data_IF_474049587166
#
_entry.id   IF_474049587166
#
_cell.length_a   1.000
_cell.length_b   1.000
_cell.length_c   1.000
_cell.angle_alpha   90.00
_cell.angle_beta   90.00
_cell.angle_gamma   90.00
#
_symmetry.space_group_name_H-M   'P 1'
#
loop_
_entity.id
_entity.type
_entity.pdbx_description
1 polymer ?
#
# COMPACT_ATOMS: atom_id res chain seq x y z
N UNK A 1 -20.95 3.69 10.58
CA UNK A 1 -20.60 4.15 11.73
C UNK A 1 -19.06 4.86 11.32
N UNK A 2 -17.87 4.01 11.65
CA UNK A 2 -17.00 4.86 11.41
C UNK A 2 -16.61 5.58 10.05
N UNK A 3 -16.88 5.23 8.94
CA UNK A 3 -16.68 5.57 7.74
C UNK A 3 -17.89 6.94 7.44
N UNK A 4 -19.15 7.00 8.23
CA UNK A 4 -19.91 7.93 8.22
C UNK A 4 -18.77 9.33 8.83
N UNK A 5 -18.22 8.91 10.40
CA UNK A 5 -17.28 9.94 10.87
C UNK A 5 -16.70 10.40 9.90
N UNK A 6 -15.99 9.61 9.41
CA UNK A 6 -14.90 9.99 7.99
C UNK A 6 -15.51 11.23 7.17
N UNK A 7 -16.48 10.61 6.58
CA UNK A 7 -17.20 11.81 5.98
C UNK A 7 -17.59 12.64 6.13
N UNK A 8 -18.21 12.71 7.64
CA UNK A 8 -18.43 13.72 8.09
C UNK A 8 -17.34 15.43 8.39
N UNK A 9 -15.86 14.42 8.46
CA UNK A 9 -14.93 15.70 8.94
C UNK A 9 -14.07 16.15 7.77
N UNK A 10 -14.55 14.87 6.24
CA UNK A 10 -14.30 15.41 5.10
C UNK A 10 -15.15 16.60 4.45
N UNK A 11 -16.45 16.09 4.70
CA UNK A 11 -17.46 17.49 4.85
C UNK A 11 -17.45 18.84 5.20
N UNK A 12 -16.60 18.81 6.34
CA UNK A 12 -15.99 19.55 7.52
C UNK A 12 -15.35 20.53 6.68
N UNK A 13 -14.07 19.82 6.71
CA UNK A 13 -12.84 20.11 6.26
C UNK A 13 -12.55 19.79 5.05
N UNK A 14 -12.71 20.18 3.40
CA UNK A 14 -12.81 19.58 2.46
C UNK A 14 -11.55 19.71 1.93
N UNK A 15 -10.66 21.22 2.35
CA UNK A 15 -9.44 21.23 1.39
C UNK A 15 -8.31 20.65 2.77
N UNK A 16 -8.47 20.49 3.55
CA UNK A 16 -7.58 19.63 4.89
C UNK A 16 -7.34 18.41 5.19
N UNK A 17 -8.58 17.62 4.90
CA UNK A 17 -8.61 16.23 5.18
C UNK A 17 -9.12 15.32 3.68
N UNK A 18 -8.78 13.88 3.77
CA UNK A 18 -9.24 12.91 3.07
C UNK A 18 -9.44 11.60 3.69
N UNK A 19 -10.04 11.01 3.28
CA UNK A 19 -10.04 9.35 4.20
C UNK A 19 -10.21 8.13 3.24
N UNK A 20 -9.91 7.12 3.51
CA UNK A 20 -9.68 5.88 2.85
C UNK A 20 -11.05 5.09 3.97
N UNK A 21 -11.77 4.41 3.55
CA UNK A 21 -12.62 3.59 4.17
C UNK A 21 -12.56 2.32 5.18
N UNK A 22 -12.80 2.11 6.26
CA UNK A 22 -12.52 1.17 7.09
C UNK A 22 -13.26 0.08 6.59
N UNK A 23 -12.87 -0.98 5.92
CA UNK A 23 -13.70 -2.20 5.47
C UNK A 23 -13.92 -3.47 6.07
N UNK A 24 -15.02 -4.07 6.33
CA UNK A 24 -15.29 -5.08 6.68
C UNK A 24 -14.99 -6.21 6.30
N UNK A 25 -13.51 -7.02 6.20
CA UNK A 25 -12.57 -7.62 4.82
C UNK A 25 -13.14 -8.95 5.63
N UNK A 26 -13.45 -9.25 6.58
CA UNK A 26 -14.11 -11.02 7.13
C UNK A 26 -15.51 -11.50 6.25
N UNK A 27 -16.38 -10.39 5.74
CA UNK A 27 -16.90 -10.66 4.83
C UNK A 27 -16.68 -9.40 3.52
N UNK A 28 -15.87 -10.29 2.29
CA UNK A 28 -15.41 -9.18 1.11
C UNK A 28 -16.26 -8.72 0.80
N UNK A 29 -17.91 -9.31 0.30
CA UNK A 29 -18.73 -8.76 -0.84
C UNK A 29 -19.44 -7.58 0.16
N UNK A 30 -19.23 -7.70 1.54
CA UNK A 30 -20.15 -6.53 2.43
C UNK A 30 -19.03 -5.46 2.32
N UNK A 31 -17.78 -5.61 1.73
CA UNK A 31 -15.95 -5.09 1.94
C UNK A 31 -16.64 -4.02 0.68
N UNK A 32 -17.25 -4.63 -0.34
CA UNK A 32 -17.12 -3.95 -1.52
C UNK A 32 -18.34 -3.54 -1.90
N UNK A 33 -19.44 -3.84 -1.32
CA UNK A 33 -20.54 -3.21 -1.19
C UNK A 33 -20.27 -1.48 -0.38
N UNK A 34 -19.67 -1.64 0.41
CA UNK A 34 -19.35 -0.74 1.89
C UNK A 34 -18.11 0.39 0.65
N UNK A 35 -17.16 -0.45 0.60
CA UNK A 35 -16.20 0.39 -0.29
C UNK A 35 -17.28 1.36 -1.66
N UNK A 36 -18.20 0.89 -2.20
CA UNK A 36 -19.12 1.44 -3.35
C UNK A 36 -20.16 3.03 -2.71
N UNK A 37 -20.57 2.44 -1.50
CA UNK A 37 -20.92 3.61 -0.20
C UNK A 37 -20.55 4.73 0.14
N UNK A 38 -19.40 4.24 0.48
CA UNK A 38 -17.96 5.05 0.87
C UNK A 38 -17.64 5.97 -0.37
N UNK A 39 -17.15 5.48 -1.50
CA UNK A 39 -16.71 6.39 -2.73
C UNK A 39 -18.20 6.93 -2.92
N UNK A 40 -19.18 6.59 -2.91
CA UNK A 40 -19.86 7.54 -4.12
C UNK A 40 -21.11 8.42 -2.84
N UNK A 41 -21.42 8.19 -1.75
CA UNK A 41 -22.06 8.71 -1.07
C UNK A 41 -21.27 9.86 0.39
N UNK A 42 -20.18 9.34 0.32
CA UNK A 42 -19.50 9.59 1.58
C UNK A 42 -18.39 10.22 1.51
N UNK A 43 -17.77 10.70 -0.23
CA UNK A 43 -17.06 11.06 -1.26
C UNK A 43 -15.58 10.73 -0.51
N UNK A 44 -15.46 9.72 0.15
CA UNK A 44 -14.11 8.59 0.78
C UNK A 44 -13.20 8.22 -0.81
N UNK A 45 -11.80 8.30 -0.94
CA UNK A 45 -11.14 8.64 -2.32
C UNK A 45 -10.43 7.19 -2.27
N UNK A 46 -10.85 6.07 -1.58
CA UNK A 46 -10.27 4.50 -1.41
C UNK A 46 -10.80 4.09 -0.35
N UNK A 47 -10.54 2.56 -0.02
CA UNK A 47 -9.88 1.86 1.11
C UNK A 47 -8.66 1.32 1.19
N UNK A 48 -8.63 0.68 3.44
CA UNK A 48 -7.92 0.18 3.55
C UNK A 48 -8.31 -1.43 3.72
N UNK A 49 -6.81 -1.96 3.09
CA UNK A 49 -6.59 -3.13 3.72
C UNK A 49 -5.72 -3.89 4.32
N UNK A 50 -5.80 -4.85 5.28
CA UNK A 50 -4.69 -5.12 6.23
C UNK A 50 -3.85 -5.93 5.30
N UNK A 51 -3.00 -6.28 5.90
CA UNK A 51 -2.27 -7.46 4.79
C UNK A 51 -2.44 -8.83 4.84
N UNK A 52 -3.02 -9.39 6.21
CA UNK A 52 -3.96 -10.37 6.44
C UNK A 52 -5.37 -9.70 6.88
N UNK A 53 -6.23 -11.06 6.53
CA UNK A 53 -7.43 -10.70 7.57
C UNK A 53 -8.18 -12.07 8.18
N UNK A 54 -7.62 -11.85 9.61
CA UNK A 54 -7.51 -12.67 10.71
C UNK A 54 -6.85 -14.58 10.27
N UNK A 55 -5.13 -14.21 9.91
CA UNK A 55 -4.51 -15.08 9.55
C UNK A 55 -4.44 -15.61 7.62
N UNK A 56 -5.78 -15.36 7.03
CA UNK A 56 -5.86 -15.48 5.87
C UNK A 56 -5.05 -14.34 4.84
N UNK A 57 -4.31 -15.17 4.06
CA UNK A 57 -3.65 -14.20 2.99
C UNK A 57 -5.02 -13.46 1.97
N UNK A 58 -4.44 -12.34 1.20
CA UNK A 58 -5.07 -11.30 0.20
C UNK A 58 -5.44 -12.00 -0.78
N UNK A 59 -4.95 -12.76 -1.59
CA UNK A 59 -4.59 -13.57 -2.67
C UNK A 59 -5.78 -14.88 -3.07
N UNK A 60 -6.43 -15.00 -1.71
CA UNK A 60 -7.67 -15.82 -2.17
C UNK A 60 -8.96 -15.48 -2.78
N UNK A 61 -9.60 -15.97 -3.42
CA UNK A 61 -10.53 -15.88 -4.58
C UNK A 61 -12.00 -15.31 -3.71
N UNK A 62 -11.82 -15.44 -2.38
CA UNK A 62 -12.94 -14.67 -1.30
C UNK A 62 -12.47 -13.01 -1.79
N UNK A 63 -11.61 -12.42 -1.74
CA UNK A 63 -11.03 -11.36 -1.82
C UNK A 63 -11.17 -10.59 -2.96
N UNK A 64 -11.55 -11.40 -4.09
CA UNK A 64 -11.80 -10.14 -5.18
C UNK A 64 -12.92 -9.65 -5.54
N UNK A 65 -13.83 -9.76 -5.06
CA UNK A 65 -14.88 -8.59 -5.16
C UNK A 65 -14.16 -7.06 -4.67
N UNK A 66 -13.63 -7.00 -4.10
CA UNK A 66 -12.99 -5.56 -3.05
C UNK A 66 -11.78 -5.20 -4.07
N UNK A 67 -10.98 -5.84 -5.02
CA UNK A 67 -10.18 -5.53 -6.15
C UNK A 67 -10.98 -4.90 -7.60
N UNK A 68 -12.06 -6.27 -7.70
CA UNK A 68 -12.97 -5.53 -8.78
C UNK A 68 -13.57 -4.37 -8.45
N UNK A 69 -14.11 -4.44 -7.02
CA UNK A 69 -14.73 -3.26 -6.78
C UNK A 69 -13.81 -2.05 -7.07
N UNK A 70 -12.61 -1.85 -6.47
CA UNK A 70 -11.83 -0.81 -6.54
C UNK A 70 -11.07 -0.07 -7.38
N UNK A 71 -11.50 -1.24 -8.63
CA UNK A 71 -10.58 -1.16 -9.96
C UNK A 71 -12.02 -0.33 -10.64
N UNK A 72 -13.30 -0.94 -10.30
CA UNK A 72 -14.20 -0.19 -11.38
C UNK A 72 -14.72 0.92 -10.53
N UNK A 73 -14.67 1.72 -9.13
CA UNK A 73 -14.38 3.11 -8.89
C UNK A 73 -13.08 3.76 -9.20
N UNK A 74 -12.63 3.55 -9.63
CA UNK A 74 -11.13 3.60 -9.81
C UNK A 74 -10.51 4.72 -9.23
N UNK A 75 -10.61 4.07 -7.81
CA UNK A 75 -9.59 4.58 -6.36
C UNK A 75 -8.94 3.42 -5.91
N UNK A 76 -7.82 3.77 -5.09
CA UNK A 76 -6.79 3.10 -4.71
C UNK A 76 -6.98 2.34 -3.21
N UNK A 77 -6.47 1.47 -3.10
CA UNK A 77 -6.96 0.27 -1.71
C UNK A 77 -5.01 0.91 -1.15
N UNK A 78 -5.21 1.25 0.28
CA UNK A 78 -3.76 1.25 0.69
C UNK A 78 -4.00 0.19 1.77
N UNK A 79 -2.50 -0.83 1.83
CA UNK A 79 -2.11 -1.76 2.50
C UNK A 79 -1.50 -1.29 3.67
N UNK A 80 -2.21 -1.08 4.67
CA UNK A 80 -1.53 -1.36 6.06
C UNK A 80 -1.29 -2.83 6.71
N UNK A 81 -0.17 -2.60 7.40
CA UNK A 81 0.35 -3.64 8.06
C UNK A 81 -0.30 -4.62 9.02
N UNK A 82 -0.65 -5.63 9.52
CA UNK A 82 -1.50 -5.86 10.84
C UNK A 82 -0.22 -7.26 11.65
N UNK A 83 -0.36 -7.76 12.81
CA UNK A 83 0.06 -8.63 13.18
C UNK A 83 0.05 -9.55 12.17
N UNK A 84 1.60 -10.40 11.46
CA UNK A 84 2.02 -11.01 10.37
C UNK A 84 1.19 -12.33 10.46
N UNK A 85 1.38 -13.09 9.38
CA UNK A 85 0.78 -14.63 9.80
C UNK A 85 2.31 -15.37 10.80
N UNK A 86 1.52 -16.20 11.54
CA UNK A 86 2.80 -16.72 12.45
C UNK A 86 3.50 -15.90 12.96
N UNK A 87 3.46 -14.87 13.77
CA UNK A 87 3.97 -13.80 13.85
C UNK A 87 4.61 -14.46 15.61
N UNK A 88 4.43 -15.61 16.05
CA UNK A 88 4.98 -15.66 17.20
C UNK A 88 5.73 -15.68 18.16
N UNK A 89 6.54 -15.68 17.38
CA UNK A 89 8.42 -15.14 17.21
C UNK A 89 8.54 -13.84 17.86
N UNK A 90 7.69 -12.75 17.33
CA UNK A 90 7.66 -11.60 17.17
C UNK A 90 7.31 -11.12 18.48
N UNK A 91 6.62 -11.62 19.06
CA UNK A 91 6.28 -10.97 20.51
C UNK A 91 7.03 -10.31 21.78
N UNK A 92 8.20 -10.54 21.69
CA UNK A 92 8.74 -9.78 22.33
C UNK A 92 9.58 -8.70 21.43
N UNK A 93 9.82 -7.51 22.44
CA UNK A 93 11.09 -6.35 21.86
C UNK A 93 10.38 -5.43 20.79
N UNK A 94 9.50 -5.84 20.74
CA UNK A 94 7.75 -5.26 19.48
C UNK A 94 8.37 -5.20 18.41
N UNK A 95 8.72 -6.56 18.06
CA UNK A 95 9.74 -7.07 16.98
C UNK A 95 7.98 -7.23 15.78
N UNK A 96 7.16 -7.11 16.23
CA UNK A 96 5.37 -7.23 15.43
C UNK A 96 5.61 -5.76 14.47
N UNK A 97 5.76 -4.66 15.17
CA UNK A 97 5.84 -3.12 14.56
C UNK A 97 7.38 -3.09 14.20
N UNK A 98 8.46 -3.41 14.16
CA UNK A 98 9.56 -3.16 13.72
C UNK A 98 10.17 -4.18 13.03
N UNK A 99 10.06 -5.35 12.23
CA UNK A 99 10.76 -5.77 11.49
C UNK A 99 9.25 -6.68 11.25
N UNK A 100 8.12 -7.15 11.38
CA UNK A 100 7.06 -7.31 11.23
C UNK A 100 6.06 -6.97 10.17
N UNK A 101 5.64 -5.90 10.38
CA UNK A 101 4.71 -5.11 9.55
C UNK A 101 6.07 -4.99 7.97
N UNK A 102 6.98 -4.60 7.96
CA UNK A 102 7.92 -4.99 6.92
C UNK A 102 7.68 -5.98 6.12
N UNK A 103 8.13 -7.09 7.01
CA UNK A 103 8.11 -8.73 6.15
C UNK A 103 6.29 -8.60 5.98
N UNK A 104 5.45 -8.28 6.52
CA UNK A 104 4.46 -8.64 6.28
C UNK A 104 3.39 -7.72 4.75
N UNK A 105 4.12 -6.82 5.13
CA UNK A 105 3.51 -6.42 3.65
C UNK A 105 3.97 -6.29 2.31
N UNK A 106 5.09 -6.97 2.75
CA UNK A 106 6.13 -7.60 1.50
C UNK A 106 5.63 -9.01 1.22
N UNK A 107 4.90 -9.73 2.11
CA UNK A 107 4.17 -11.12 2.38
C UNK A 107 3.46 -11.01 1.43
N UNK A 108 2.25 -9.87 1.88
CA UNK A 108 1.08 -9.79 0.80
C UNK A 108 1.24 -9.57 -0.42
N UNK A 109 2.20 -8.44 -0.58
CA UNK A 109 2.23 -7.58 -1.81
C UNK A 109 2.93 -8.99 -3.24
N UNK A 110 3.87 -10.06 -2.55
CA UNK A 110 4.66 -10.92 -3.97
C UNK A 110 3.49 -11.88 -3.79
N UNK A 111 2.58 -12.39 -2.72
CA UNK A 111 1.83 -12.97 -3.13
C UNK A 111 0.17 -12.43 -4.18
N UNK A 112 -0.27 -11.53 -4.14
CA UNK A 112 -0.91 -10.72 -4.97
C UNK A 112 -0.03 -10.56 -6.38
N UNK A 113 1.71 -10.47 -6.17
CA UNK A 113 1.99 -10.80 -8.11
C UNK A 113 1.71 -12.14 -8.18
N UNK A 114 2.51 -13.10 -7.35
CA UNK A 114 2.62 -14.51 -8.25
C UNK A 114 1.60 -15.62 -7.78
N UNK A 115 0.19 -14.70 -7.35
CA UNK A 115 -1.39 -15.54 -7.09
C UNK A 115 -1.66 -14.73 -8.74
N UNK A 116 -1.19 -13.89 -9.53
CA UNK A 116 -1.74 -13.46 -10.46
C UNK A 116 -3.10 -12.50 -10.46
N UNK A 117 -2.98 -11.76 -9.16
CA UNK A 117 -4.04 -10.62 -8.70
C UNK A 117 -3.83 -9.41 -9.63
N UNK A 118 -2.66 -9.51 -9.76
CA UNK A 118 -2.01 -8.06 -10.34
C UNK A 118 -2.00 -8.13 -11.84
N UNK A 119 -2.17 -9.37 -12.30
CA UNK A 119 -2.28 -9.87 -13.83
C UNK A 119 -3.64 -9.49 -13.95
N UNK A 120 -4.45 -10.24 -13.49
CA UNK A 120 -6.13 -10.15 -13.25
C UNK A 120 -6.70 -9.06 -13.65
N UNK A 121 -6.09 -7.80 -12.29
CA UNK A 121 -6.56 -6.50 -12.50
C UNK A 121 -5.54 -5.39 -12.75
N UNK A 122 -5.19 -5.13 -13.77
CA UNK A 122 -4.15 -4.36 -14.38
C UNK A 122 -3.93 -2.95 -13.81
N UNK A 123 -5.45 -2.59 -13.61
CA UNK A 123 -5.79 -1.14 -12.87
C UNK A 123 -5.74 -0.84 -12.10
N UNK A 124 -5.78 -1.90 -10.99
CA UNK A 124 -5.55 -1.88 -9.61
C UNK A 124 -4.93 -1.11 -9.18
N UNK A 125 -5.03 0.15 -8.22
CA UNK A 125 -4.49 0.89 -7.44
C UNK A 125 -3.90 0.80 -6.14
N UNK A 126 -2.25 0.06 -5.68
CA UNK A 126 -2.44 -0.41 -4.51
C UNK A 126 -1.50 0.58 -3.75
N UNK A 127 -1.74 0.82 -2.48
CA UNK A 127 -0.52 1.99 -1.83
C UNK A 127 0.08 1.25 -0.78
N UNK A 128 1.45 0.68 -0.70
CA UNK A 128 1.97 -0.04 -0.05
C UNK A 128 2.87 0.83 1.10
N UNK A 129 2.06 0.29 2.38
CA UNK A 129 2.62 1.36 3.77
C UNK A 129 4.55 1.01 3.63
N UNK A 130 5.10 2.15 4.02
CA UNK A 130 6.27 1.88 5.03
C UNK A 130 7.20 1.54 4.13
N UNK A 131 6.88 2.50 2.48
CA UNK A 131 8.02 2.24 1.28
C UNK A 131 8.15 1.00 0.79
N UNK A 132 7.11 0.12 1.06
CA UNK A 132 7.07 -1.12 0.44
C UNK A 132 6.67 -2.08 1.61
N UNK A 133 7.67 -2.07 2.71
CA UNK A 133 8.19 -2.57 3.47
C UNK A 133 9.68 -3.16 3.06
N UNK A 134 9.53 -4.33 3.40
CA UNK A 134 11.14 -4.87 2.88
C UNK A 134 11.29 -5.30 1.08
N UNK A 135 10.35 -5.70 0.80
CA UNK A 135 10.04 -5.95 -1.03
C UNK A 135 10.94 -4.94 -1.44
N UNK A 136 11.54 -3.91 -1.77
CA UNK A 136 12.05 -2.99 -2.09
C UNK A 136 13.94 -3.84 -2.72
N UNK A 137 14.02 -4.20 -1.47
CA UNK A 137 15.61 -4.70 -1.01
C UNK A 137 15.86 -5.97 -1.33
N UNK A 138 14.73 -6.60 -1.28
CA UNK A 138 14.48 -8.19 -1.88
C UNK A 138 14.62 -7.84 -3.92
N UNK A 139 14.23 -7.21 -3.84
CA UNK A 139 14.05 -6.67 -5.54
C UNK A 139 14.44 -7.81 -6.76
N UNK A 140 16.19 -7.97 -6.06
CA UNK A 140 17.12 -8.64 -7.19
C UNK A 140 16.69 -9.88 -6.94
N UNK A 141 16.39 -10.55 -5.98
CA UNK A 141 16.11 -12.13 -5.09
C UNK A 141 14.54 -12.17 -5.88
N UNK A 142 13.96 -11.58 -5.84
CA UNK A 142 12.78 -11.92 -6.15
C UNK A 142 12.95 -12.08 -7.94
N UNK A 143 13.51 -11.29 -9.02
CA UNK A 143 13.52 -11.63 -9.95
C UNK A 143 14.50 -12.47 -10.10
N UNK A 144 15.52 -12.89 -9.74
CA UNK A 144 16.03 -14.17 -9.59
C UNK A 144 15.32 -15.31 -9.33
N UNK A 145 14.85 -15.46 -8.51
CA UNK A 145 14.15 -16.34 -7.77
C UNK A 145 12.81 -16.89 -8.68
N UNK A 146 12.20 -15.83 -9.74
CA UNK A 146 11.18 -16.49 -10.68
C UNK A 146 12.08 -16.89 -11.94
N UNK A 147 12.81 -16.42 -12.57
CA UNK A 147 14.13 -16.79 -13.41
C UNK A 147 13.90 -18.78 -13.19
N UNK A 148 14.43 -18.78 -11.76
CA UNK A 148 15.65 -19.86 -11.25
C UNK A 148 13.88 -21.33 -10.75
N UNK A 149 13.05 -20.64 -10.48
CA UNK A 149 12.24 -21.53 -9.98
C UNK A 149 10.53 -21.46 -10.55
N UNK A 150 9.94 -22.93 -11.16
CA UNK A 150 8.73 -23.02 -11.93
C UNK A 150 7.64 -22.30 -11.10
N UNK A 151 7.35 -22.56 -10.13
CA UNK A 151 6.47 -22.49 -8.96
C UNK A 151 5.59 -20.90 -9.34
N UNK A 152 7.17 -20.03 -9.48
CA UNK A 152 6.95 -18.31 -9.47
C UNK A 152 6.45 -17.97 -10.60
N UNK A 153 6.07 -19.03 -12.10
CA UNK A 153 5.67 -18.85 -13.18
C UNK A 153 4.39 -19.06 -13.54
N UNK A 154 3.78 -20.14 -11.94
CA UNK A 154 2.11 -20.51 -12.40
C UNK A 154 0.87 -19.87 -12.64
N UNK A 155 1.09 -18.40 -12.48
CA UNK A 155 -0.13 -17.80 -12.08
C UNK A 155 0.89 -16.33 -12.90
N UNK A 156 1.25 -15.91 -13.65
CA UNK A 156 2.16 -14.86 -14.23
C UNK A 156 3.40 -15.25 -15.41
N UNK A 157 3.65 -14.90 -16.45
CA UNK A 157 4.13 -15.08 -17.29
C UNK A 157 5.50 -13.73 -17.37
N UNK A 158 4.86 -12.73 -17.14
CA UNK A 158 6.49 -11.66 -16.95
C UNK A 158 7.19 -11.77 -15.98
N UNK A 159 8.38 -10.97 -15.89
CA UNK A 159 9.11 -10.80 -14.22
C UNK A 159 8.15 -9.71 -13.59
N UNK A 160 8.26 -10.56 -12.12
CA UNK A 160 7.89 -9.62 -10.86
C UNK A 160 7.66 -8.18 -10.99
N UNK A 161 9.12 -7.78 -11.25
CA UNK A 161 9.00 -6.33 -11.73
C UNK A 161 7.86 -5.53 -12.47
N UNK A 162 7.77 -6.28 -13.32
CA UNK A 162 6.41 -5.30 -14.48
C UNK A 162 5.28 -4.91 -13.51
N UNK A 163 5.02 -6.00 -12.65
CA UNK A 163 3.83 -5.70 -11.72
C UNK A 163 4.27 -5.35 -10.12
N UNK A 164 5.54 -5.20 -10.07
CA UNK A 164 5.81 -4.36 -8.84
C UNK A 164 6.05 -2.64 -9.00
N UNK A 165 6.29 -2.49 -10.33
CA UNK A 165 6.53 -0.82 -10.89
C UNK A 165 5.19 -0.73 -10.58
N UNK A 166 4.14 -1.64 -10.19
CA UNK A 166 3.06 -0.64 -10.62
C UNK A 166 2.38 -0.19 -9.36
N UNK A 167 2.86 -0.63 -8.17
CA UNK A 167 2.47 -0.60 -6.77
C UNK A 167 2.52 0.66 -6.06
N UNK A 168 2.20 1.60 -5.55
CA UNK A 168 2.37 3.05 -5.05
C UNK A 168 3.16 2.65 -3.99
N UNK A 169 3.67 3.30 -3.35
CA UNK A 169 4.28 3.26 -1.53
C UNK A 169 4.57 4.77 -1.05
N UNK A 170 3.98 4.47 0.31
CA UNK A 170 4.65 5.91 1.18
C UNK A 170 5.75 6.16 0.93
N UNK A 171 6.08 7.11 2.16
CA UNK A 171 7.66 7.76 2.23
C UNK A 171 8.14 7.18 3.52
N UNK A 172 6.97 6.45 4.37
CA UNK A 172 7.16 6.10 5.38
C UNK A 172 8.97 5.70 5.60
N UNK A 173 9.76 5.99 5.66
CA UNK A 173 11.06 5.59 6.27
C UNK A 173 12.02 6.72 7.04
N UNK A 174 12.72 5.63 7.74
CA UNK A 174 13.96 6.74 8.38
C UNK A 174 14.56 7.01 8.21
N UNK A 175 15.50 6.71 6.62
CA UNK A 175 17.00 5.84 6.47
C UNK A 175 16.53 6.95 4.50
N UNK A 176 17.91 7.60 4.55
CA UNK A 176 17.49 8.37 3.25
C UNK A 176 18.32 7.29 2.30
N UNK A 177 19.36 6.52 2.91
CA UNK A 177 19.54 5.95 1.50
C UNK A 177 19.35 4.35 1.26
N UNK A 178 17.86 3.76 1.99
CA UNK A 178 16.88 3.08 1.80
C UNK A 178 15.84 3.88 0.82
N UNK A 179 15.52 5.30 1.50
CA UNK A 179 14.58 5.53 0.39
C UNK A 179 15.16 5.74 -1.53
N UNK A 180 16.48 6.29 -1.28
CA UNK A 180 17.03 6.56 -2.47
C UNK A 180 17.39 5.24 -3.40
N UNK A 181 17.51 3.91 -2.90
CA UNK A 181 17.43 2.32 -3.28
C UNK A 181 15.98 2.47 -3.86
N UNK A 182 15.20 2.81 -3.42
CA UNK A 182 13.82 2.51 -3.39
C UNK A 182 13.62 3.41 -4.58
N UNK A 183 13.84 4.20 -4.49
CA UNK A 183 13.76 5.44 -5.75
C UNK A 183 14.20 4.94 -7.15
N UNK A 184 15.68 4.57 -7.43
CA UNK A 184 16.07 4.11 -8.48
C UNK A 184 15.07 2.72 -8.82
N UNK A 185 14.70 2.28 -7.67
CA UNK A 185 13.72 1.13 -8.51
C UNK A 185 12.44 1.29 -8.83
N UNK A 186 11.81 2.36 -8.23
CA UNK A 186 10.17 2.10 -8.29
C UNK A 186 9.71 3.90 -9.22
N UNK A 187 11.00 4.68 -9.14
CA UNK A 187 10.60 6.39 -9.70
C UNK A 187 10.24 6.98 -8.92
N UNK A 188 10.08 8.13 -8.67
CA UNK A 188 9.27 8.89 -7.94
C UNK A 188 8.11 9.17 -8.45
N UNK A 189 7.54 8.47 -9.50
CA UNK A 189 6.40 8.43 -9.92
C UNK A 189 5.53 7.84 -8.89
N UNK A 190 5.86 7.11 -8.58
CA UNK A 190 5.01 5.47 -7.27
C UNK A 190 5.18 6.22 -5.67
N UNK A 191 5.45 7.12 -5.44
CA UNK A 191 5.96 7.08 -3.97
C UNK A 191 4.67 8.48 -3.67
N UNK A 192 4.32 8.45 -2.88
CA UNK A 192 3.32 9.53 -2.22
C UNK A 192 4.45 9.89 -0.60
N UNK A 193 4.21 11.27 -0.27
CA UNK A 193 4.41 11.32 1.07
C UNK A 193 3.67 10.59 2.42
N UNK A 194 4.60 10.00 3.26
CA UNK A 194 3.61 9.66 4.21
C UNK A 194 4.38 10.26 6.00
N UNK A 195 3.72 10.35 6.94
CA UNK A 195 3.70 10.27 8.19
C UNK A 195 3.93 9.36 9.00
N UNK A 196 2.98 8.61 9.20
CA UNK A 196 2.79 7.59 9.49
C UNK A 196 1.81 8.20 11.36
N UNK A 197 1.52 9.18 11.21
CA UNK A 197 0.38 10.09 11.98
C UNK A 197 -0.60 9.77 12.53
N UNK A 198 -0.63 9.49 13.77
CA UNK A 198 -0.49 9.94 15.05
C UNK A 198 0.60 8.40 15.90
N UNK A 199 1.31 7.35 15.23
CA UNK A 199 2.14 6.34 15.75
C UNK A 199 2.94 6.82 16.52
N UNK A 200 3.32 5.63 17.34
CA UNK A 200 4.39 6.32 18.18
C UNK A 200 5.94 6.29 17.54
N UNK A 201 6.33 5.94 16.41
CA UNK A 201 7.40 6.03 15.60
C UNK A 201 6.59 7.16 14.50
N UNK A 202 5.44 7.69 14.58
CA UNK A 202 4.72 8.67 13.06
C UNK A 202 5.69 9.85 13.24
N UNK A 203 6.25 10.59 12.00
CA UNK A 203 7.29 11.62 12.33
C UNK A 203 6.79 12.37 11.11
N UNK A 204 5.55 13.19 12.04
CA UNK A 204 4.89 14.33 11.22
C UNK A 204 5.88 15.09 10.61
N UNK A 205 6.92 15.49 11.72
CA UNK A 205 7.31 17.19 11.71
C UNK A 205 8.67 17.00 10.78
N UNK A 206 9.06 15.80 10.39
CA UNK A 206 10.37 15.74 9.83
C UNK A 206 9.92 15.16 8.70
N UNK A 207 8.79 14.68 8.10
CA UNK A 207 8.02 13.91 6.53
C UNK A 207 8.48 14.86 6.05
N UNK A 208 8.02 16.04 5.30
CA UNK A 208 8.45 16.67 4.44
C UNK A 208 10.04 17.18 4.59
N UNK A 209 10.84 17.26 5.42
CA UNK A 209 12.18 17.94 5.22
C UNK A 209 13.08 16.54 4.77
N UNK A 210 12.74 15.12 5.22
CA UNK A 210 13.31 14.39 4.68
C UNK A 210 13.34 14.13 3.05
N UNK A 211 12.17 14.37 2.08
CA UNK A 211 12.41 14.72 1.14
C UNK A 211 12.61 15.61 0.03
N UNK A 212 12.86 17.29 1.21
CA UNK A 212 13.48 18.21 0.66
C UNK A 212 14.94 17.76 0.62
N UNK A 213 15.35 17.20 1.66
CA UNK A 213 16.76 16.55 1.79
C UNK A 213 17.36 15.96 1.27
N UNK A 214 16.59 15.08 0.74
CA UNK A 214 17.41 14.11 -0.37
C UNK A 214 18.03 14.53 -1.77
N UNK A 215 18.78 13.74 -2.55
CA UNK A 215 19.62 14.25 -3.93
C UNK A 215 18.74 14.12 -5.23
N UNK A 216 17.72 14.80 -5.65
CA UNK A 216 16.72 14.11 -6.36
C UNK A 216 16.60 15.44 -6.92
N UNK A 217 16.11 15.48 -8.04
CA UNK A 217 15.27 17.17 -9.10
C UNK A 217 14.31 17.60 -8.33
N UNK A 218 13.72 18.84 -8.46
CA UNK A 218 12.94 19.51 -7.58
C UNK A 218 11.53 19.21 -8.28
N UNK A 219 11.29 18.44 -9.57
CA UNK A 219 10.37 18.05 -9.90
C UNK A 219 9.93 16.79 -8.70
N UNK A 220 10.96 15.79 -9.17
CA UNK A 220 10.78 14.40 -8.37
C UNK A 220 10.18 14.43 -6.95
N UNK A 221 10.37 16.07 -6.49
CA UNK A 221 10.59 16.26 -4.71
C UNK A 221 9.01 16.54 -4.85
N UNK A 222 8.26 17.51 -6.00
CA UNK A 222 7.07 17.94 -5.47
C UNK A 222 6.30 16.48 -6.39
N UNK A 223 6.62 15.50 -7.16
CA UNK A 223 5.79 14.45 -7.52
C UNK A 223 5.59 13.53 -6.14
N UNK A 224 6.98 13.85 -5.00
CA UNK A 224 6.31 13.10 -3.83
C UNK A 224 5.94 13.63 -2.69
N UNK A 225 6.42 15.15 -2.71
CA UNK A 225 5.16 15.88 -1.81
C UNK A 225 3.85 15.85 -1.65
N UNK A 226 3.04 15.76 -3.10
CA UNK A 226 2.32 16.23 -3.61
C UNK A 226 1.68 15.81 -4.51
N UNK A 227 2.01 15.94 -5.50
CA UNK A 227 1.46 15.94 -7.01
C UNK A 227 1.18 14.40 -7.55
N UNK A 228 1.52 13.32 -6.67
CA UNK A 228 1.65 11.91 -7.02
C UNK A 228 0.21 12.02 -6.04
N UNK A 229 0.32 12.42 -4.55
CA UNK A 229 -0.96 11.58 -4.21
C UNK A 229 -2.40 12.98 -4.83
N UNK A 230 -2.43 14.12 -5.27
CA UNK A 230 -2.96 14.45 -5.98
C UNK A 230 -3.66 13.50 -7.08
N UNK A 231 -3.00 13.55 -8.41
CA UNK A 231 -3.13 12.60 -8.80
C UNK A 231 -4.25 11.16 -8.89
N UNK A 232 -3.57 10.69 -7.91
CA UNK A 232 -4.03 9.12 -7.41
C UNK A 232 -5.41 9.27 -6.81
N UNK A 233 -5.63 10.64 -5.86
CA UNK A 233 -7.06 10.67 -4.93
C UNK A 233 -7.72 11.57 -5.98
N UNK A 234 -7.29 12.05 -6.93
CA UNK A 234 -8.34 12.92 -7.61
C UNK A 234 -8.42 13.77 -7.05
N UNK A 235 -7.44 15.24 -6.50
CA UNK A 235 -7.74 16.25 -5.70
C UNK A 235 -7.48 17.65 -6.22
#
# INVERSE_FOLDING_TARGET
MANDGFGEIVDEHPDRFQAFAALPLQVPEAAAEELERAVKELGLRGGTLMTNVDGKPLDLDEFMPVYEKAVKLDVPLFLHPTSPINSEAMGDYRLVPIIGFGVDTSLAILRLVFSGVLRKFPNLKLIASHLGGVYPYLRGRVETSFKAYPECKVNIEEPPSVYLKRIWMDSIIYDEDVLMSTLAFAGADKIVLGSDHPHQIGDMANAVGRIEGIDISDEDKEKILWKNAAELLKL
#
